data_IF_069827053307
#
_entry.id   IF_069827053307
#
_cell.length_a   1.000
_cell.length_b   1.000
_cell.length_c   1.000
_cell.angle_alpha   90.00
_cell.angle_beta   90.00
_cell.angle_gamma   90.00
#
_symmetry.space_group_name_H-M   'P 1'
#
loop_
_entity.id
_entity.type
_entity.pdbx_description
1 polymer ?
#
# COMPACT_ATOMS: atom_id res chain seq x y z
N UNK A 1 8.45 18.56 -4.68
CA UNK A 1 9.07 18.74 -3.86
C UNK A 1 10.39 17.68 -4.10
N UNK A 2 11.42 17.88 -3.86
CA UNK A 2 12.85 16.82 -4.16
C UNK A 2 13.87 16.81 -3.01
N UNK A 3 14.07 15.57 -2.58
CA UNK A 3 14.77 15.09 -1.52
C UNK A 3 16.49 15.93 -2.20
N UNK A 4 17.67 15.67 -1.11
CA UNK A 4 19.14 15.94 -1.71
C UNK A 4 20.28 15.01 -1.86
N UNK A 5 19.79 13.75 -1.78
CA UNK A 5 20.47 12.44 -1.98
C UNK A 5 21.09 12.08 -0.63
N UNK A 6 20.41 12.53 0.62
CA UNK A 6 20.57 11.70 1.76
C UNK A 6 19.22 11.17 2.26
N UNK A 7 18.79 10.33 3.37
CA UNK A 7 18.27 9.95 3.95
C UNK A 7 17.06 11.37 4.47
N UNK A 8 15.80 11.95 3.75
CA UNK A 8 14.74 12.98 3.66
C UNK A 8 13.63 11.96 3.84
N UNK A 9 12.59 13.48 4.72
CA UNK A 9 10.85 12.97 4.63
C UNK A 9 10.20 14.41 3.89
N UNK A 10 9.71 13.38 2.71
CA UNK A 10 9.36 14.54 1.74
C UNK A 10 7.64 14.65 2.58
N UNK A 11 6.62 15.49 2.92
CA UNK A 11 5.35 15.30 3.12
C UNK A 11 4.61 16.21 2.21
N UNK A 12 3.74 15.87 1.54
CA UNK A 12 2.76 16.26 0.55
C UNK A 12 2.10 17.36 0.81
N UNK A 13 1.36 17.28 2.06
CA UNK A 13 0.72 18.03 2.65
C UNK A 13 -0.85 18.08 1.97
N UNK A 14 -2.00 19.06 2.07
CA UNK A 14 -3.08 18.86 1.28
C UNK A 14 -2.58 19.43 -0.16
N UNK A 15 -3.25 18.90 -1.23
CA UNK A 15 -2.90 18.81 -2.73
C UNK A 15 -3.14 18.03 -3.70
N UNK A 16 -2.47 17.93 -4.58
CA UNK A 16 -1.96 17.14 -5.50
C UNK A 16 -0.12 17.74 -5.31
N UNK A 17 0.44 16.76 -4.95
CA UNK A 17 1.73 16.47 -4.72
C UNK A 17 2.39 15.70 -5.67
N UNK A 18 4.36 16.21 -6.02
CA UNK A 18 4.85 15.48 -6.42
C UNK A 18 6.18 15.44 -5.65
N UNK A 19 6.63 14.38 -5.47
CA UNK A 19 7.74 14.27 -4.67
C UNK A 19 9.01 13.20 -5.48
N UNK A 20 9.99 13.67 -4.94
CA UNK A 20 11.10 12.93 -5.57
C UNK A 20 12.54 12.45 -4.74
N UNK A 21 13.20 11.81 -4.58
CA UNK A 21 13.95 11.46 -2.96
C UNK A 21 14.72 11.60 -3.54
N UNK A 22 15.41 10.99 -4.76
CA UNK A 22 16.94 10.96 -5.13
C UNK A 22 17.30 9.98 -4.32
N UNK A 23 18.88 9.99 -4.01
CA UNK A 23 19.66 8.40 -3.21
C UNK A 23 19.32 9.25 -1.65
N UNK A 24 18.88 7.86 -1.19
CA UNK A 24 18.48 8.09 0.13
C UNK A 24 17.75 6.79 0.68
N UNK A 25 17.49 6.99 1.68
CA UNK A 25 16.25 5.95 2.21
C UNK A 25 15.31 7.05 2.87
N UNK A 26 14.22 7.41 1.82
CA UNK A 26 13.70 8.26 2.13
C UNK A 26 12.23 8.03 2.46
N UNK A 27 11.51 9.16 2.94
CA UNK A 27 10.02 8.74 3.72
C UNK A 27 9.30 9.57 2.52
N UNK A 28 7.99 9.32 2.17
CA UNK A 28 6.99 9.60 1.42
C UNK A 28 6.05 10.26 2.71
N UNK A 29 4.94 11.41 2.96
CA UNK A 29 3.85 11.25 3.52
C UNK A 29 3.03 11.48 2.48
N UNK A 30 1.73 10.88 2.30
CA UNK A 30 0.64 10.69 0.81
C UNK A 30 -0.55 10.95 1.82
N UNK A 31 -1.13 12.31 1.94
CA UNK A 31 -2.69 12.97 2.60
C UNK A 31 -3.69 12.72 1.03
N UNK A 32 -3.09 12.66 0.22
CA UNK A 32 -4.04 12.62 -1.18
C UNK A 32 -4.01 11.59 -1.86
N UNK A 33 -4.84 10.89 -2.52
CA UNK A 33 -5.06 9.62 -3.75
C UNK A 33 -4.10 10.40 -5.19
N UNK A 34 -3.99 11.47 -5.33
CA UNK A 34 -3.59 12.44 -6.84
C UNK A 34 -2.31 12.85 -5.88
N UNK A 35 -1.74 12.96 -4.94
CA UNK A 35 -0.32 12.82 -4.81
C UNK A 35 0.77 11.93 -5.99
N UNK A 36 1.75 12.07 -5.96
CA UNK A 36 2.94 11.32 -6.65
C UNK A 36 3.97 10.88 -6.04
N UNK A 37 4.38 9.66 -5.97
CA UNK A 37 5.63 9.55 -5.39
C UNK A 37 6.23 8.87 -6.77
N UNK A 38 7.88 9.21 -7.36
CA UNK A 38 8.95 9.20 -7.90
C UNK A 38 10.12 8.38 -7.53
N UNK A 39 10.98 7.46 -7.72
CA UNK A 39 11.43 7.09 -7.10
C UNK A 39 12.13 6.81 -8.73
N UNK A 40 13.69 6.55 -8.70
CA UNK A 40 14.59 5.81 -9.46
C UNK A 40 15.69 4.70 -8.81
N UNK A 41 15.71 3.80 -10.13
CA UNK A 41 16.59 2.62 -9.62
C UNK A 41 17.59 2.75 -8.86
N UNK A 42 18.07 1.77 -8.26
CA UNK A 42 18.95 2.06 -7.00
C UNK A 42 19.57 3.17 -5.90
N UNK A 43 18.66 4.14 -5.57
CA UNK A 43 18.39 4.87 -5.06
C UNK A 43 18.41 5.21 -3.34
N UNK A 44 17.96 3.62 -3.21
CA UNK A 44 17.27 3.46 -1.73
C UNK A 44 16.80 2.10 -1.40
N UNK A 45 15.98 2.39 -0.25
CA UNK A 45 15.18 1.34 0.35
C UNK A 45 14.13 2.46 1.00
N UNK A 46 12.74 2.54 0.37
CA UNK A 46 12.00 3.69 0.75
C UNK A 46 10.62 3.43 0.88
N UNK A 47 10.26 4.32 1.67
CA UNK A 47 9.17 4.14 2.72
C UNK A 47 7.89 5.35 2.33
N UNK A 48 6.59 4.76 1.47
CA UNK A 48 5.34 5.40 1.60
C UNK A 48 4.93 5.38 2.92
N UNK A 49 4.32 6.48 3.75
CA UNK A 49 3.54 6.53 4.69
C UNK A 49 2.28 7.49 4.03
N UNK A 50 1.07 6.34 3.97
CA UNK A 50 0.15 7.15 3.30
C UNK A 50 -1.30 6.58 4.50
N UNK A 51 -2.37 7.68 4.03
CA UNK A 51 -3.24 8.28 4.78
C UNK A 51 -4.21 7.65 4.29
N UNK A 52 -4.28 7.33 2.58
CA UNK A 52 -5.22 6.84 1.83
C UNK A 52 -4.84 5.51 1.07
N UNK A 53 -5.45 4.91 0.22
CA UNK A 53 -5.85 3.59 -0.50
C UNK A 53 -4.41 4.32 -1.42
N UNK A 54 -3.19 3.24 -1.48
CA UNK A 54 -2.33 3.87 -2.12
C UNK A 54 -1.82 2.22 -2.73
N UNK A 55 -1.15 2.51 -4.14
CA UNK A 55 -0.52 1.77 -4.82
C UNK A 55 1.55 2.07 -5.26
N UNK A 56 1.93 1.02 -4.55
CA UNK A 56 3.70 1.53 -5.19
C UNK A 56 3.81 1.54 -6.51
N UNK A 57 4.43 2.36 -6.79
CA UNK A 57 4.79 2.59 -8.06
C UNK A 57 5.85 2.34 -8.14
N UNK A 58 7.06 2.00 -9.18
CA UNK A 58 8.23 1.24 -9.32
C UNK A 58 9.62 2.19 -8.26
N UNK A 59 10.47 1.22 -8.36
CA UNK A 59 11.04 1.40 -7.27
C UNK A 59 10.96 1.86 -6.03
N UNK A 60 9.97 1.43 -5.37
CA UNK A 60 9.35 1.90 -3.83
C UNK A 60 9.31 0.37 -3.42
N UNK A 61 9.91 0.39 -1.73
CA UNK A 61 9.81 -1.22 -1.22
C UNK A 61 8.87 -1.58 0.35
N UNK A 62 8.77 -0.11 0.55
CA UNK A 62 7.76 -0.21 1.50
C UNK A 62 6.70 0.76 1.88
N UNK A 63 5.31 0.44 2.56
CA UNK A 63 4.09 1.17 2.09
C UNK A 63 3.38 0.64 4.05
N UNK A 64 3.60 2.29 4.21
CA UNK A 64 2.51 2.07 6.14
C UNK A 64 1.84 3.06 5.60
N UNK A 65 0.06 1.84 5.96
CA UNK A 65 -0.54 2.69 6.06
C UNK A 65 -1.03 3.27 7.32
N UNK A 66 -1.15 4.71 7.37
CA UNK A 66 -1.54 5.61 8.59
C UNK A 66 -2.46 5.83 9.02
N UNK A 67 -3.54 5.62 7.79
CA UNK A 67 -5.02 6.28 8.11
C UNK A 67 -5.91 6.23 8.79
N UNK A 68 -7.03 6.69 9.24
CA UNK A 68 -8.47 5.96 10.21
C UNK A 68 -9.27 5.50 9.53
N UNK A 69 -9.48 5.26 8.94
CA UNK A 69 -10.23 4.78 7.45
C UNK A 69 -9.82 3.20 7.13
N UNK A 70 -10.57 1.97 7.02
CA UNK A 70 -10.17 1.08 6.41
C UNK A 70 -9.10 0.92 5.05
N UNK A 71 -8.17 0.71 4.90
CA UNK A 71 -7.32 0.82 3.80
C UNK A 71 -6.60 0.07 3.16
N UNK A 72 -6.22 0.11 1.78
CA UNK A 72 -5.81 -0.90 1.06
C UNK A 72 -4.43 -0.32 0.50
N UNK A 73 -3.32 -1.02 0.88
CA UNK A 73 -1.91 -0.63 0.19
C UNK A 73 -2.05 -1.83 -0.67
N UNK A 74 -1.24 -1.62 -2.30
CA UNK A 74 -1.26 -2.67 -2.99
C UNK A 74 0.22 -2.36 -3.53
N UNK A 75 1.21 -3.25 -3.82
CA UNK A 75 2.38 -3.69 -4.12
C UNK A 75 2.85 -3.40 -5.08
N UNK A 76 4.29 -3.56 -6.15
CA UNK A 76 4.49 -3.50 -7.09
C UNK A 76 5.17 -5.07 -7.01
N UNK A 77 5.89 -4.66 -8.18
CA UNK A 77 7.06 -6.29 -8.92
C UNK A 77 8.09 -6.88 -7.99
N UNK A 78 8.49 -5.55 -6.91
CA UNK A 78 9.57 -6.04 -5.78
C UNK A 78 9.07 -6.61 -4.87
N UNK A 79 10.50 -6.97 -4.24
CA UNK A 79 10.04 -7.53 -2.48
C UNK A 79 9.20 -6.20 -1.85
N UNK A 80 8.29 -6.38 -1.25
CA UNK A 80 7.51 -5.29 -0.79
C UNK A 80 7.19 -5.27 0.87
N UNK A 81 7.58 -4.71 1.48
CA UNK A 81 7.36 -4.43 2.60
C UNK A 81 5.60 -3.86 3.31
N UNK A 82 4.65 -4.48 3.66
CA UNK A 82 3.23 -3.43 3.68
C UNK A 82 2.46 -3.65 5.37
N UNK A 83 2.89 -2.69 6.00
CA UNK A 83 2.51 -2.42 7.04
C UNK A 83 0.67 -1.78 7.26
N UNK A 84 0.13 -2.67 7.52
CA UNK A 84 -1.43 -2.43 7.36
C UNK A 84 -1.76 -1.40 8.67
N UNK A 85 -3.14 -0.50 8.80
CA UNK A 85 -3.27 0.21 9.94
C UNK A 85 -4.44 -0.65 10.60
N UNK A 86 -4.32 -0.20 11.99
CA UNK A 86 -5.13 -1.03 13.13
C UNK A 86 -6.63 -1.10 13.03
N UNK A 87 -7.21 -0.18 11.50
CA UNK A 87 -8.60 -0.31 11.24
C UNK A 87 -8.62 -1.27 10.24
N UNK A 88 -7.76 -2.32 9.66
CA UNK A 88 -7.95 -3.41 8.78
C UNK A 88 -7.89 -4.80 9.57
N UNK A 89 -9.58 -4.90 9.56
CA UNK A 89 -9.71 -5.91 10.86
C UNK A 89 -9.57 -7.27 9.42
N UNK A 90 -8.77 -8.09 9.38
CA UNK A 90 -8.82 -9.33 8.80
C UNK A 90 -8.49 -9.27 7.59
N UNK A 91 -8.20 -8.25 7.07
CA UNK A 91 -7.76 -8.06 5.36
C UNK A 91 -6.00 -8.62 5.18
N UNK A 92 -5.75 -9.56 4.88
CA UNK A 92 -4.35 -10.10 4.54
C UNK A 92 -3.88 -8.90 3.59
N UNK A 93 -2.60 -8.43 3.64
CA UNK A 93 -2.23 -8.01 2.67
C UNK A 93 -2.12 -8.21 1.44
N UNK A 94 -2.66 -7.52 -0.15
CA UNK A 94 -2.54 -8.00 -1.32
C UNK A 94 -1.20 -7.51 -1.90
N UNK A 95 -0.41 -8.35 -1.65
CA UNK A 95 1.13 -8.47 -1.79
C UNK A 95 1.13 -9.49 -3.27
N UNK A 96 1.67 -8.94 -4.45
CA UNK A 96 2.47 -9.67 -5.43
C UNK A 96 3.16 -10.46 -5.21
N UNK A 97 3.34 -11.73 -4.87
CA UNK A 97 4.08 -12.58 -4.87
C UNK A 97 4.97 -12.97 -5.82
N UNK A 98 6.15 -13.39 -5.78
CA UNK A 98 6.88 -13.92 -6.86
C UNK A 98 6.24 -15.09 -7.76
N UNK A 99 5.00 -15.49 -7.27
CA UNK A 99 4.40 -17.13 -8.32
C UNK A 99 3.04 -16.10 -9.01
N UNK A 100 3.62 -15.16 -9.08
CA UNK A 100 1.79 -14.25 -9.82
C UNK A 100 1.11 -13.30 -8.64
N UNK A 101 0.18 -12.35 -10.06
CA UNK A 101 -1.41 -12.02 -9.07
C UNK A 101 -1.87 -12.37 -8.57
N UNK A 102 -2.04 -12.63 -7.24
CA UNK A 102 -3.20 -12.95 -6.18
C UNK A 102 -4.21 -11.42 -6.35
N UNK A 103 -5.40 -12.05 -7.29
CA UNK A 103 -6.43 -11.69 -7.27
C UNK A 103 -6.95 -12.04 -6.33
N UNK A 104 -7.00 -11.34 -5.44
CA UNK A 104 -7.87 -10.91 -4.25
C UNK A 104 -9.61 -10.41 -4.70
N UNK A 105 -10.67 -11.25 -5.23
CA UNK A 105 -11.44 -10.82 -5.38
C UNK A 105 -12.22 -10.54 -4.35
N UNK A 106 -12.52 -9.09 -3.66
CA UNK A 106 -13.02 -9.14 -2.53
C UNK A 106 -14.60 -9.12 -2.54
N UNK A 107 -15.08 -10.06 -2.30
CA UNK A 107 -16.35 -10.51 -2.43
C UNK A 107 -16.87 -10.52 -0.98
N UNK A 108 -17.71 -9.51 -0.75
CA UNK A 108 -18.62 -9.29 0.86
C UNK A 108 -19.19 -10.64 0.87
N UNK A 109 -19.26 -11.58 1.40
CA UNK A 109 -20.16 -12.34 1.69
C UNK A 109 -21.10 -12.09 3.04
N UNK A 110 -21.89 -11.44 2.94
CA UNK A 110 -23.13 -10.92 3.81
C UNK A 110 -23.74 -12.27 4.22
N UNK A 111 -23.17 -13.03 5.11
CA UNK A 111 -24.14 -14.33 5.99
C UNK A 111 -25.38 -14.02 6.90
N UNK A 112 -26.51 -13.70 5.86
CA UNK A 112 -27.81 -13.26 6.56
C UNK A 112 -28.37 -14.14 7.81
N UNK A 113 -27.06 -15.21 8.37
CA UNK A 113 -27.54 -15.40 9.87
C UNK A 113 -26.69 -14.94 11.08
N UNK A 114 -26.13 -14.21 10.83
CA UNK A 114 -25.23 -13.58 12.32
C UNK A 114 -25.61 -12.36 12.64
N UNK A 115 -26.28 -12.43 13.82
CA UNK A 115 -26.93 -11.39 14.79
C UNK A 115 -25.50 -10.09 14.65
N UNK A 116 -25.89 -8.79 15.11
CA UNK A 116 -25.18 -7.90 13.90
C UNK A 116 -24.20 -6.70 14.63
N UNK A 117 -23.47 -7.86 15.72
CA UNK A 117 -22.46 -7.28 16.34
C UNK A 117 -21.27 -8.07 16.49
N UNK A 118 -21.01 -9.41 15.17
CA UNK A 118 -20.36 -10.29 15.00
C UNK A 118 -19.81 -10.33 13.42
N UNK A 119 -20.63 -9.27 12.78
CA UNK A 119 -19.77 -9.18 11.01
C UNK A 119 -18.12 -10.00 11.06
N UNK A 120 -18.16 -11.04 11.02
CA UNK A 120 -16.72 -11.35 11.12
C UNK A 120 -16.65 -11.51 8.93
N UNK A 121 -16.55 -10.41 8.78
CA UNK A 121 -15.86 -10.59 7.23
C UNK A 121 -14.74 -11.81 6.99
N UNK A 122 -15.33 -12.75 6.17
CA UNK A 122 -14.43 -14.00 5.97
C UNK A 122 -13.95 -13.31 4.82
N UNK A 123 -12.91 -13.13 4.26
CA UNK A 123 -12.04 -13.04 3.36
C UNK A 123 -11.85 -14.26 2.35
N UNK A 124 -12.58 -14.35 1.49
CA UNK A 124 -12.39 -15.85 0.45
C UNK A 124 -10.95 -15.52 -0.14
N UNK A 125 -9.95 -15.99 0.03
CA UNK A 125 -8.86 -15.67 -0.76
C UNK A 125 -9.10 -16.52 -1.97
N UNK A 126 -9.83 -16.34 -3.14
CA UNK A 126 -10.04 -17.09 -4.31
C UNK A 126 -8.33 -17.31 -4.66
N UNK A 127 -7.68 -18.08 -4.52
CA UNK A 127 -6.60 -18.21 -5.72
C UNK A 127 -7.12 -19.04 -6.69
N UNK A 128 -7.00 -18.23 -7.96
CA UNK A 128 -7.03 -18.54 -9.45
C UNK A 128 -5.68 -18.42 -9.33
N UNK A 129 -4.90 -19.57 -9.30
CA UNK A 129 -3.56 -19.89 -10.54
C UNK A 129 -3.73 -19.74 -11.63
N UNK A 130 -3.58 -19.02 -12.66
CA UNK A 130 -3.36 -18.82 -13.71
C UNK A 130 -1.87 -19.76 -13.80
N UNK A 131 -2.33 -21.10 -14.78
CA UNK A 131 -1.10 -21.29 -15.08
C UNK A 131 -1.10 -20.87 -16.80
N UNK A 132 0.73 -20.66 -16.78
CA UNK A 132 1.05 -20.45 -18.30
C UNK A 132 0.73 -20.88 -18.88
#
# INVERSE_FOLDING_TARGET
MSGHGDNDILNGQSGNDIMEGSQGNDTYVVDSASDQVIEQTDEGIDTVKSSVVFTLSDNLENLELTGEAELVGIGNELDNEITENSKNRDLPPVGFTKYGLIDVTLTTVYNDAVPDEQLGLRYLANVELEKD
#
